data_IF_746528288189
#
_entry.id   IF_746528288189
#
_cell.length_a   1.000
_cell.length_b   1.000
_cell.length_c   1.000
_cell.angle_alpha   90.00
_cell.angle_beta   90.00
_cell.angle_gamma   90.00
#
_symmetry.space_group_name_H-M   'P 1'
#
loop_
_entity.id
_entity.type
_entity.pdbx_description
1 polymer ?
2 polymer ?
3 water ?
#
# COMPACT_ATOMS: atom_id res chain seq x y z
N UNK A 7 20.31 23.69 31.55
CA UNK A 7 21.03 22.48 31.16
C UNK A 7 20.57 21.24 31.92
N UNK A 8 19.70 20.45 31.30
CA UNK A 8 19.16 19.25 31.91
C UNK A 8 19.16 18.14 30.86
N UNK A 9 19.64 16.96 31.26
CA UNK A 9 19.79 15.86 30.30
C UNK A 9 18.47 15.53 29.62
N UNK A 10 17.38 15.53 30.39
CA UNK A 10 16.07 15.18 29.81
C UNK A 10 15.67 16.16 28.72
N UNK A 11 15.96 17.44 28.89
CA UNK A 11 15.61 18.43 27.88
C UNK A 11 16.53 18.31 26.66
N UNK A 12 17.81 18.00 26.88
CA UNK A 12 18.73 17.82 25.76
C UNK A 12 18.33 16.62 24.92
N UNK A 13 18.09 15.48 25.58
CA UNK A 13 17.64 14.30 24.85
C UNK A 13 16.33 14.55 24.12
N UNK A 14 15.45 15.35 24.72
CA UNK A 14 14.20 15.72 24.07
C UNK A 14 14.46 16.60 22.86
N UNK A 15 15.31 17.63 23.03
CA UNK A 15 15.67 18.49 21.91
C UNK A 15 16.15 17.69 20.72
N UNK A 16 17.08 16.77 20.95
CA UNK A 16 17.66 16.00 19.84
C UNK A 16 16.63 15.07 19.22
N UNK A 17 15.77 14.46 20.04
CA UNK A 17 14.74 13.58 19.50
C UNK A 17 13.76 14.36 18.63
N UNK A 18 13.46 15.59 19.02
CA UNK A 18 12.52 16.40 18.25
C UNK A 18 13.14 16.84 16.93
N UNK A 19 14.44 17.17 16.94
CA UNK A 19 15.10 17.53 15.68
C UNK A 19 15.18 16.34 14.74
N UNK A 20 15.36 15.13 15.28
CA UNK A 20 15.35 13.94 14.44
C UNK A 20 13.96 13.70 13.85
N UNK A 21 12.91 14.13 14.55
CA UNK A 21 11.56 14.06 13.98
C UNK A 21 11.43 15.02 12.81
N UNK A 22 11.77 16.29 13.02
CA UNK A 22 11.73 17.25 11.93
C UNK A 22 12.59 16.81 10.76
N UNK A 23 13.66 16.05 11.03
CA UNK A 23 14.46 15.47 9.96
C UNK A 23 13.67 14.43 9.18
N UNK A 24 12.95 13.57 9.89
CA UNK A 24 12.14 12.55 9.21
C UNK A 24 10.94 13.18 8.51
N UNK A 25 10.36 14.22 9.12
CA UNK A 25 9.22 14.91 8.49
C UNK A 25 9.59 15.44 7.12
N UNK A 26 10.76 16.07 7.01
CA UNK A 26 11.20 16.59 5.72
C UNK A 26 11.41 15.46 4.71
N UNK A 27 12.06 14.37 5.14
CA UNK A 27 12.30 13.25 4.25
C UNK A 27 10.99 12.62 3.77
N UNK A 28 9.95 12.65 4.61
CA UNK A 28 8.66 12.12 4.18
C UNK A 28 7.94 13.07 3.23
N UNK A 29 8.14 14.38 3.39
CA UNK A 29 7.54 15.32 2.45
C UNK A 29 8.08 15.14 1.05
N UNK A 30 9.31 14.63 0.91
CA UNK A 30 9.85 14.32 -0.40
C UNK A 30 9.14 13.13 -1.02
N UNK A 31 8.98 12.06 -0.25
CA UNK A 31 8.33 10.86 -0.77
C UNK A 31 6.88 11.13 -1.15
N UNK A 32 6.25 12.10 -0.49
CA UNK A 32 4.84 12.40 -0.75
C UNK A 32 4.66 13.31 -1.96
N UNK A 33 5.69 13.99 -2.41
CA UNK A 33 5.58 14.90 -3.55
C UNK A 33 6.24 14.27 -4.78
N UNK A 34 5.55 13.27 -5.32
CA UNK A 34 6.00 12.57 -6.52
C UNK A 34 4.78 12.08 -7.28
N UNK A 35 4.77 12.32 -8.59
CA UNK A 35 3.62 11.96 -9.42
C UNK A 35 3.27 10.49 -9.27
N UNK A 36 4.28 9.62 -9.18
CA UNK A 36 4.07 8.19 -9.04
C UNK A 36 4.50 7.74 -7.65
N UNK A 37 3.55 7.18 -6.90
CA UNK A 37 3.88 6.51 -5.64
C UNK A 37 4.11 5.04 -5.95
N UNK A 38 5.33 4.75 -6.39
CA UNK A 38 5.71 3.41 -6.81
C UNK A 38 5.66 2.44 -5.63
N UNK A 39 5.96 1.18 -5.92
CA UNK A 39 6.02 0.16 -4.86
C UNK A 39 7.00 0.60 -3.76
N UNK A 40 8.09 1.25 -4.14
CA UNK A 40 9.07 1.70 -3.15
C UNK A 40 8.56 2.88 -2.34
N UNK A 41 7.71 3.73 -2.94
CA UNK A 41 7.25 4.93 -2.25
C UNK A 41 6.52 4.57 -0.97
N UNK A 42 5.62 3.58 -1.02
CA UNK A 42 4.95 3.13 0.20
C UNK A 42 5.94 2.53 1.18
N UNK A 43 6.93 1.80 0.67
CA UNK A 43 7.96 1.25 1.54
C UNK A 43 8.68 2.35 2.32
N UNK A 44 9.10 3.41 1.61
CA UNK A 44 9.78 4.51 2.28
C UNK A 44 8.86 5.19 3.29
N UNK A 45 7.59 5.40 2.92
CA UNK A 45 6.64 6.03 3.83
C UNK A 45 6.52 5.22 5.12
N UNK A 46 6.68 3.90 5.04
CA UNK A 46 6.53 3.06 6.22
C UNK A 46 7.73 3.22 7.16
N UNK A 47 8.94 3.27 6.60
CA UNK A 47 10.13 3.45 7.45
C UNK A 47 10.04 4.75 8.23
N UNK A 48 9.81 5.86 7.54
CA UNK A 48 9.70 7.15 8.21
C UNK A 48 8.62 7.14 9.27
N UNK A 49 7.48 6.51 8.98
CA UNK A 49 6.39 6.46 9.96
C UNK A 49 6.80 5.68 11.19
N UNK A 50 7.51 4.57 11.01
CA UNK A 50 7.96 3.79 12.15
C UNK A 50 9.01 4.55 12.96
N UNK A 51 9.84 5.35 12.30
CA UNK A 51 10.84 6.14 13.01
C UNK A 51 10.17 7.27 13.78
N UNK A 52 9.17 7.92 13.18
CA UNK A 52 8.41 8.93 13.89
C UNK A 52 7.73 8.33 15.12
N UNK A 53 7.16 7.14 14.97
CA UNK A 53 6.42 6.53 16.06
C UNK A 53 7.33 6.23 17.25
N UNK A 54 8.53 5.70 16.98
CA UNK A 54 9.43 5.34 18.08
C UNK A 54 10.12 6.56 18.66
N UNK A 55 10.37 7.60 17.85
CA UNK A 55 10.92 8.83 18.38
C UNK A 55 9.88 9.60 19.18
N UNK A 56 8.62 9.56 18.76
CA UNK A 56 7.55 10.15 19.56
C UNK A 56 7.40 9.41 20.88
N UNK A 57 7.62 8.09 20.86
CA UNK A 57 7.57 7.31 22.09
C UNK A 57 8.69 7.73 23.04
N UNK A 58 9.90 7.93 22.51
CA UNK A 58 11.02 8.37 23.35
C UNK A 58 10.76 9.76 23.90
N UNK A 59 10.24 10.66 23.08
CA UNK A 59 9.91 12.00 23.55
C UNK A 59 8.90 11.95 24.69
N UNK A 60 7.85 11.14 24.52
CA UNK A 60 6.85 11.01 25.57
C UNK A 60 7.48 10.55 26.88
N UNK A 61 8.32 9.51 26.83
CA UNK A 61 8.98 9.03 28.03
C UNK A 61 9.82 10.13 28.66
N UNK A 62 10.45 10.98 27.85
CA UNK A 62 11.19 12.11 28.37
C UNK A 62 10.25 13.17 28.93
N UNK A 63 9.20 13.51 28.19
CA UNK A 63 8.21 14.45 28.70
C UNK A 63 7.59 13.96 29.99
N UNK A 64 7.42 12.64 30.14
CA UNK A 64 6.88 12.10 31.38
C UNK A 64 7.78 12.43 32.56
N UNK A 65 9.10 12.25 32.38
CA UNK A 65 10.06 12.60 33.44
C UNK A 65 9.85 14.04 33.87
N UNK A 66 9.73 14.95 32.89
CA UNK A 66 9.62 16.37 33.20
C UNK A 66 8.32 16.68 33.95
N UNK A 67 7.29 15.85 33.77
CA UNK A 67 6.01 16.11 34.43
C UNK A 67 6.05 15.67 35.89
N UNK A 68 6.39 14.41 36.15
CA UNK A 68 6.40 13.91 37.52
C UNK A 68 7.39 14.69 38.39
N UNK A 69 8.50 15.14 37.80
CA UNK A 69 9.45 15.98 38.52
C UNK A 69 9.05 17.44 38.55
N UNK A 70 7.94 17.81 37.91
CA UNK A 70 7.39 19.15 38.00
C UNK A 70 8.40 20.21 37.57
N UNK A 71 9.11 19.93 36.48
CA UNK A 71 10.10 20.88 35.98
C UNK A 71 9.39 22.14 35.48
N UNK A 72 9.90 23.33 35.80
CA UNK A 72 9.16 24.54 35.45
C UNK A 72 9.09 24.78 33.95
N UNK A 73 7.93 25.27 33.50
CA UNK A 73 7.73 25.79 32.15
C UNK A 73 7.52 27.28 32.31
N UNK A 74 8.58 28.06 32.10
CA UNK A 74 8.53 29.49 32.39
C UNK A 74 7.41 30.16 31.61
N UNK A 75 6.92 31.28 32.14
CA UNK A 75 5.88 32.03 31.46
C UNK A 75 6.34 32.49 30.09
N UNK A 76 7.65 32.68 29.91
CA UNK A 76 8.19 33.06 28.60
C UNK A 76 8.08 31.92 27.59
N UNK A 77 7.89 30.69 28.05
CA UNK A 77 7.74 29.54 27.17
C UNK A 77 6.28 29.15 26.96
N UNK A 78 5.43 29.31 27.98
CA UNK A 78 4.01 29.02 27.81
C UNK A 78 3.36 29.92 26.77
N UNK A 79 3.98 31.05 26.44
CA UNK A 79 3.44 31.93 25.41
C UNK A 79 3.59 31.33 24.02
N UNK A 80 4.60 30.48 23.82
CA UNK A 80 4.83 29.86 22.52
C UNK A 80 3.92 28.67 22.26
N UNK A 81 3.39 28.03 23.30
CA UNK A 81 2.47 26.92 23.12
C UNK A 81 1.12 27.36 22.56
N UNK A 82 0.87 28.67 22.48
CA UNK A 82 -0.33 29.15 21.81
C UNK A 82 -0.22 28.99 20.29
N UNK A 83 1.00 29.10 19.76
CA UNK A 83 1.21 28.90 18.34
C UNK A 83 1.01 27.45 17.90
N UNK A 84 0.97 26.51 18.84
CA UNK A 84 0.75 25.13 18.48
C UNK A 84 -0.58 24.99 17.73
N UNK A 85 -0.63 24.17 16.69
CA UNK A 85 -1.89 24.00 15.96
C UNK A 85 -3.04 23.60 16.90
N UNK A 86 -4.25 24.04 16.55
CA UNK A 86 -5.41 23.77 17.39
C UNK A 86 -5.70 22.28 17.47
N UNK A 87 -5.18 21.47 16.54
CA UNK A 87 -5.31 20.03 16.65
C UNK A 87 -4.54 19.48 17.85
N UNK A 88 -3.53 20.21 18.33
CA UNK A 88 -2.79 19.78 19.52
C UNK A 88 -3.60 19.95 20.79
N UNK A 89 -4.66 20.77 20.76
CA UNK A 89 -5.50 21.01 21.93
C UNK A 89 -4.66 21.49 23.10
N UNK A 90 -3.96 22.60 22.88
CA UNK A 90 -3.16 23.24 23.93
C UNK A 90 -3.75 24.60 24.28
N UNK A 95 -3.10 28.98 32.75
CA UNK A 95 -2.90 28.93 34.20
C UNK A 95 -3.06 27.51 34.71
N UNK A 96 -2.21 26.61 34.22
CA UNK A 96 -2.26 25.20 34.59
C UNK A 96 -0.90 24.80 35.17
N UNK A 97 -0.93 23.77 36.02
CA UNK A 97 0.27 23.28 36.70
C UNK A 97 1.41 22.99 35.72
N UNK A 98 2.63 22.88 36.23
CA UNK A 98 3.76 22.49 35.39
C UNK A 98 3.65 21.03 34.98
N UNK A 99 3.34 20.15 35.94
CA UNK A 99 3.26 18.73 35.64
C UNK A 99 2.12 18.41 34.69
N UNK A 100 0.97 19.07 34.88
CA UNK A 100 -0.19 18.79 34.03
C UNK A 100 0.07 19.20 32.58
N UNK A 101 0.95 20.17 32.35
CA UNK A 101 1.20 20.64 30.99
C UNK A 101 2.17 19.74 30.25
N UNK A 102 3.20 19.23 30.94
CA UNK A 102 4.08 18.25 30.31
C UNK A 102 3.29 17.01 29.88
N UNK A 103 2.35 16.57 30.71
CA UNK A 103 1.49 15.44 30.34
C UNK A 103 0.54 15.84 29.23
N UNK A 104 0.04 17.08 29.26
CA UNK A 104 -0.81 17.59 28.19
C UNK A 104 -0.09 17.69 26.86
N UNK A 105 1.23 17.50 26.84
CA UNK A 105 2.01 17.49 25.61
C UNK A 105 2.36 16.07 25.18
N UNK A 106 2.92 15.28 26.10
CA UNK A 106 3.28 13.90 25.77
C UNK A 106 2.12 13.15 25.13
N UNK A 107 0.91 13.38 25.64
CA UNK A 107 -0.27 12.77 25.03
C UNK A 107 -0.66 13.49 23.74
N UNK A 108 -0.56 14.82 23.73
CA UNK A 108 -0.86 15.57 22.52
C UNK A 108 0.01 15.10 21.35
N UNK A 109 1.32 15.10 21.55
CA UNK A 109 2.23 14.65 20.49
C UNK A 109 1.96 13.20 20.13
N UNK A 110 1.51 12.40 21.10
CA UNK A 110 1.28 10.97 20.86
C UNK A 110 -0.04 10.72 20.14
N UNK A 111 -1.09 11.46 20.49
CA UNK A 111 -2.37 11.31 19.82
C UNK A 111 -2.36 11.97 18.45
N UNK A 112 -1.58 13.03 18.27
CA UNK A 112 -1.41 13.65 16.97
C UNK A 112 -0.76 12.68 15.98
N UNK A 113 -0.07 11.65 16.48
CA UNK A 113 0.55 10.65 15.64
C UNK A 113 -0.35 9.43 15.42
N UNK A 114 -0.85 8.84 16.50
CA UNK A 114 -1.62 7.60 16.39
C UNK A 114 -2.99 7.85 15.77
N UNK A 115 -3.75 8.78 16.34
CA UNK A 115 -5.14 9.00 15.96
C UNK A 115 -5.30 10.09 14.90
N UNK A 116 -4.21 10.68 14.41
CA UNK A 116 -4.32 11.74 13.43
C UNK A 116 -3.37 11.50 12.26
N UNK A 117 -2.06 11.54 12.51
CA UNK A 117 -1.09 11.43 11.43
C UNK A 117 -1.15 10.04 10.78
N UNK A 118 -1.08 8.99 11.60
CA UNK A 118 -1.07 7.63 11.06
C UNK A 118 -2.38 7.25 10.39
N UNK A 119 -3.48 7.95 10.68
CA UNK A 119 -4.72 7.68 9.99
C UNK A 119 -4.60 8.00 8.51
N UNK A 120 -4.16 9.22 8.20
CA UNK A 120 -3.93 9.60 6.81
C UNK A 120 -2.91 8.66 6.15
N UNK A 121 -1.92 8.18 6.91
CA UNK A 121 -0.93 7.29 6.35
C UNK A 121 -1.56 6.02 5.80
N UNK A 122 -2.43 5.40 6.60
CA UNK A 122 -3.03 4.13 6.17
C UNK A 122 -4.01 4.35 5.02
N UNK A 123 -4.79 5.43 5.07
CA UNK A 123 -5.69 5.76 3.97
C UNK A 123 -4.93 5.88 2.67
N UNK A 124 -3.79 6.58 2.70
CA UNK A 124 -2.95 6.70 1.51
C UNK A 124 -2.51 5.32 1.03
N UNK A 125 -1.96 4.52 1.94
CA UNK A 125 -1.46 3.20 1.54
C UNK A 125 -2.59 2.31 1.05
N UNK A 126 -3.72 2.29 1.77
CA UNK A 126 -4.85 1.47 1.35
C UNK A 126 -5.31 1.85 -0.05
N UNK A 127 -5.46 3.16 -0.31
CA UNK A 127 -5.90 3.60 -1.62
C UNK A 127 -4.79 3.51 -2.65
N UNK A 128 -3.53 3.72 -2.23
CA UNK A 128 -2.42 3.57 -3.16
C UNK A 128 -2.33 2.13 -3.68
N UNK A 129 -2.38 1.15 -2.77
CA UNK A 129 -2.40 -0.24 -3.19
C UNK A 129 -3.56 -0.52 -4.13
N UNK A 130 -4.75 -0.03 -3.78
CA UNK A 130 -5.92 -0.22 -4.62
C UNK A 130 -5.69 0.33 -6.03
N UNK A 131 -5.25 1.58 -6.11
CA UNK A 131 -5.03 2.18 -7.43
C UNK A 131 -3.85 1.56 -8.16
N UNK A 132 -2.84 1.08 -7.42
CA UNK A 132 -1.75 0.36 -8.05
C UNK A 132 -2.28 -0.86 -8.80
N UNK A 133 -3.09 -1.68 -8.13
CA UNK A 133 -3.64 -2.87 -8.77
C UNK A 133 -4.57 -2.49 -9.92
N UNK A 134 -5.31 -1.40 -9.80
CA UNK A 134 -6.15 -0.96 -10.91
C UNK A 134 -5.29 -0.58 -12.12
N UNK A 135 -4.19 0.14 -11.88
CA UNK A 135 -3.29 0.49 -12.98
C UNK A 135 -2.83 -0.76 -13.72
N UNK A 136 -2.79 -1.91 -13.05
CA UNK A 136 -2.46 -3.16 -13.74
C UNK A 136 -3.57 -3.55 -14.70
N UNK A 137 -4.82 -3.36 -14.31
CA UNK A 137 -5.93 -3.54 -15.24
C UNK A 137 -5.78 -2.58 -16.41
N UNK A 138 -5.33 -1.36 -16.14
CA UNK A 138 -5.17 -0.37 -17.18
C UNK A 138 -4.13 -0.81 -18.21
N UNK A 139 -2.99 -1.32 -17.73
CA UNK A 139 -1.95 -1.78 -18.64
C UNK A 139 -2.38 -3.01 -19.42
N UNK A 140 -3.21 -3.86 -18.82
CA UNK A 140 -3.67 -5.08 -19.48
C UNK A 140 -4.81 -4.84 -20.44
N UNK A 141 -5.31 -3.61 -20.57
CA UNK A 141 -6.38 -3.34 -21.52
C UNK A 141 -5.94 -3.62 -22.95
N UNK A 142 -4.65 -3.51 -23.23
CA UNK A 142 -4.15 -3.82 -24.57
C UNK A 142 -4.54 -5.24 -25.00
N UNK A 143 -4.59 -6.17 -24.05
CA UNK A 143 -4.89 -7.55 -24.35
C UNK A 143 -6.37 -7.89 -24.38
N UNK A 144 -7.25 -6.94 -24.13
CA UNK A 144 -8.69 -7.17 -24.15
C UNK A 144 -9.40 -6.30 -25.19
N UNK A 145 -8.65 -5.59 -26.02
CA UNK A 145 -9.22 -4.70 -27.03
C UNK A 145 -8.47 -4.96 -28.34
N UNK A 146 -9.17 -5.49 -29.34
CA UNK A 146 -8.59 -5.81 -30.62
C UNK A 146 -9.33 -5.04 -31.72
N UNK A 147 -8.64 -4.30 -32.57
CA UNK A 147 -9.33 -3.59 -33.66
C UNK A 147 -9.38 -4.40 -34.94
N UNK A 148 -10.34 -4.04 -35.78
CA UNK A 148 -10.52 -4.69 -37.08
C UNK A 148 -10.48 -3.71 -38.22
N UNK A 153 -15.02 2.11 -37.86
CA UNK A 153 -14.06 1.04 -37.59
C UNK A 153 -14.68 -0.05 -36.72
N UNK A 154 -13.88 -1.04 -36.39
CA UNK A 154 -14.30 -2.18 -35.57
C UNK A 154 -13.36 -2.34 -34.40
N UNK A 155 -13.91 -2.68 -33.24
CA UNK A 155 -13.11 -2.90 -32.04
C UNK A 155 -13.76 -4.00 -31.19
N UNK A 156 -13.11 -5.15 -31.12
CA UNK A 156 -13.57 -6.23 -30.26
C UNK A 156 -13.12 -5.97 -28.83
N UNK A 157 -14.01 -6.27 -27.87
CA UNK A 157 -13.74 -6.03 -26.46
C UNK A 157 -14.06 -7.29 -25.67
N UNK A 158 -13.07 -7.81 -24.94
CA UNK A 158 -13.28 -8.94 -24.05
C UNK A 158 -13.93 -8.45 -22.76
N UNK A 159 -15.24 -8.27 -22.83
CA UNK A 159 -15.98 -7.70 -21.70
C UNK A 159 -15.92 -8.62 -20.49
N UNK A 160 -16.12 -9.93 -20.71
CA UNK A 160 -16.14 -10.87 -19.59
C UNK A 160 -14.82 -10.86 -18.83
N UNK A 161 -13.70 -10.94 -19.57
CA UNK A 161 -12.40 -10.89 -18.92
C UNK A 161 -12.21 -9.59 -18.14
N UNK A 162 -12.70 -8.49 -18.69
CA UNK A 162 -12.50 -7.19 -18.04
C UNK A 162 -13.36 -7.06 -16.78
N UNK A 163 -14.62 -7.49 -16.84
CA UNK A 163 -15.47 -7.43 -15.66
C UNK A 163 -14.92 -8.32 -14.55
N UNK A 164 -14.51 -9.54 -14.90
CA UNK A 164 -13.89 -10.42 -13.91
C UNK A 164 -12.71 -9.73 -13.24
N UNK A 165 -11.88 -9.04 -14.02
CA UNK A 165 -10.74 -8.33 -13.44
C UNK A 165 -11.20 -7.26 -12.46
N UNK A 166 -12.17 -6.44 -12.88
CA UNK A 166 -12.64 -5.35 -12.03
C UNK A 166 -13.37 -5.88 -10.80
N UNK A 167 -14.17 -6.94 -10.98
CA UNK A 167 -14.91 -7.50 -9.85
C UNK A 167 -13.96 -8.09 -8.81
N UNK A 168 -12.85 -8.70 -9.26
CA UNK A 168 -11.86 -9.22 -8.34
C UNK A 168 -11.01 -8.13 -7.70
N UNK A 169 -10.94 -6.95 -8.32
CA UNK A 169 -10.34 -5.80 -7.66
C UNK A 169 -11.19 -5.36 -6.48
N UNK A 170 -12.49 -5.16 -6.69
CA UNK A 170 -13.41 -4.88 -5.59
C UNK A 170 -13.27 -5.92 -4.49
N UNK A 171 -13.27 -7.21 -4.86
CA UNK A 171 -13.17 -8.28 -3.88
C UNK A 171 -11.87 -8.18 -3.09
N UNK A 172 -10.76 -7.92 -3.77
CA UNK A 172 -9.46 -7.91 -3.11
C UNK A 172 -9.33 -6.82 -2.07
N UNK A 173 -10.21 -5.82 -2.05
CA UNK A 173 -10.08 -4.67 -1.17
C UNK A 173 -11.34 -4.41 -0.35
N UNK A 174 -12.26 -5.36 -0.28
CA UNK A 174 -13.49 -5.14 0.48
C UNK A 174 -13.20 -5.04 1.97
N UNK A 175 -12.27 -5.86 2.47
CA UNK A 175 -11.89 -5.86 3.88
C UNK A 175 -10.55 -5.18 4.10
N UNK A 176 -10.27 -4.12 3.33
CA UNK A 176 -9.07 -3.30 3.49
C UNK A 176 -9.52 -1.85 3.53
N UNK A 177 -9.99 -1.39 4.68
CA UNK A 177 -10.58 -0.04 4.77
C UNK A 177 -9.52 1.05 4.82
N UNK A 178 -9.95 2.26 4.43
CA UNK A 178 -9.11 3.43 4.61
C UNK A 178 -8.86 3.71 6.09
N UNK A 179 -9.81 3.35 6.95
CA UNK A 179 -9.71 3.58 8.39
C UNK A 179 -10.77 2.73 9.05
N UNK A 180 -10.46 2.06 10.18
CA UNK A 180 -9.16 2.00 10.86
C UNK A 180 -8.23 0.94 10.28
N UNK A 181 -6.95 1.00 10.63
CA UNK A 181 -6.00 0.01 10.13
C UNK A 181 -6.33 -1.37 10.68
N UNK A 182 -6.66 -1.46 11.96
CA UNK A 182 -7.03 -2.71 12.60
C UNK A 182 -8.31 -2.51 13.39
N UNK A 183 -9.06 -3.60 13.56
CA UNK A 183 -10.28 -3.58 14.36
C UNK A 183 -11.30 -2.59 13.80
N UNK A 184 -12.24 -2.14 14.63
CA UNK A 184 -13.36 -1.33 14.16
C UNK A 184 -13.47 -0.10 15.06
N UNK A 185 -14.47 0.74 14.74
CA UNK A 185 -14.75 1.95 15.50
C UNK A 185 -16.25 2.18 15.53
N UNK A 186 -16.68 3.23 16.23
CA UNK A 186 -18.10 3.54 16.34
C UNK A 186 -18.58 4.29 15.10
N UNK A 187 -19.90 4.29 14.92
CA UNK A 187 -20.48 5.01 13.78
C UNK A 187 -20.08 6.48 13.80
N UNK A 188 -20.25 7.14 14.95
CA UNK A 188 -19.87 8.54 15.05
C UNK A 188 -18.37 8.74 14.85
N UNK A 189 -17.57 7.69 15.04
CA UNK A 189 -16.14 7.77 14.76
C UNK A 189 -15.82 7.49 13.29
N UNK A 190 -16.46 6.48 12.71
CA UNK A 190 -16.29 6.23 11.29
C UNK A 190 -16.83 7.39 10.46
N UNK A 191 -18.00 7.90 10.83
CA UNK A 191 -18.58 9.02 10.10
C UNK A 191 -17.72 10.27 10.22
N UNK A 192 -17.21 10.54 11.42
CA UNK A 192 -16.38 11.73 11.62
C UNK A 192 -15.13 11.69 10.76
N UNK A 193 -14.56 10.51 10.52
CA UNK A 193 -13.42 10.39 9.63
C UNK A 193 -13.84 10.35 8.16
N UNK A 194 -15.01 9.80 7.87
CA UNK A 194 -15.54 9.85 6.51
C UNK A 194 -15.62 11.29 6.01
N UNK A 195 -16.11 12.20 6.86
CA UNK A 195 -16.25 13.58 6.46
C UNK A 195 -14.89 14.23 6.20
N UNK A 196 -13.86 13.84 6.95
CA UNK A 196 -12.54 14.43 6.76
C UNK A 196 -11.89 13.90 5.49
N UNK A 197 -12.02 12.61 5.21
CA UNK A 197 -11.43 12.02 4.02
C UNK A 197 -12.25 12.33 2.78
N UNK A 198 -13.58 12.23 2.88
CA UNK A 198 -14.45 12.47 1.75
C UNK A 198 -15.43 11.35 1.54
N UNK A 199 -16.71 11.69 1.40
CA UNK A 199 -17.72 10.68 1.13
C UNK A 199 -17.60 10.03 -0.23
N UNK A 200 -16.80 10.60 -1.14
CA UNK A 200 -16.57 10.02 -2.45
C UNK A 200 -15.39 9.06 -2.48
N UNK A 201 -14.43 9.24 -1.57
CA UNK A 201 -13.27 8.35 -1.52
C UNK A 201 -13.52 7.15 -0.63
N UNK A 202 -14.32 7.30 0.43
CA UNK A 202 -14.62 6.23 1.34
C UNK A 202 -16.12 6.01 1.49
N UNK A 203 -16.45 5.04 2.35
CA UNK A 203 -17.84 4.71 2.62
C UNK A 203 -17.90 3.89 3.90
N UNK A 204 -18.65 4.37 4.90
CA UNK A 204 -18.78 3.62 6.14
C UNK A 204 -19.44 2.28 5.85
N UNK A 205 -18.99 1.25 6.56
CA UNK A 205 -19.47 -0.10 6.32
C UNK A 205 -19.47 -0.88 7.62
N UNK A 206 -20.35 -1.86 7.72
CA UNK A 206 -20.41 -2.71 8.89
C UNK A 206 -19.42 -3.86 8.76
N UNK A 207 -18.58 -4.02 9.78
CA UNK A 207 -17.61 -5.12 9.85
C UNK A 207 -17.71 -5.72 11.25
N UNK A 208 -18.23 -6.94 11.32
CA UNK A 208 -18.48 -7.60 12.61
C UNK A 208 -19.48 -6.73 13.36
N UNK A 209 -19.19 -6.32 14.60
CA UNK A 209 -20.13 -5.49 15.35
C UNK A 209 -19.98 -4.01 15.08
N UNK A 210 -18.75 -3.55 14.82
CA UNK A 210 -18.48 -2.15 14.63
C UNK A 210 -18.50 -1.73 13.16
N UNK A 211 -17.98 -0.53 12.92
CA UNK A 211 -17.93 0.08 11.60
C UNK A 211 -16.49 0.33 11.18
N UNK A 212 -16.33 0.64 9.90
CA UNK A 212 -15.04 1.02 9.33
C UNK A 212 -15.30 2.10 8.27
N UNK A 213 -14.23 2.54 7.61
CA UNK A 213 -14.32 3.48 6.50
C UNK A 213 -13.72 2.76 5.30
N UNK A 214 -14.54 1.98 4.60
CA UNK A 214 -14.05 1.17 3.49
C UNK A 214 -13.71 2.04 2.30
N UNK A 215 -12.89 1.49 1.41
CA UNK A 215 -12.64 2.13 0.12
C UNK A 215 -13.95 2.23 -0.65
N UNK A 216 -14.20 3.41 -1.22
CA UNK A 216 -15.37 3.59 -2.09
C UNK A 216 -15.00 3.11 -3.49
N UNK A 217 -15.66 2.05 -3.94
CA UNK A 217 -15.38 1.46 -5.25
C UNK A 217 -16.39 1.90 -6.30
N UNK A 218 -17.12 2.99 -6.05
CA UNK A 218 -18.06 3.48 -7.04
C UNK A 218 -17.43 3.67 -8.42
N UNK A 219 -16.22 4.24 -8.55
CA UNK A 219 -15.61 4.33 -9.89
C UNK A 219 -15.57 3.00 -10.63
N UNK A 220 -15.26 1.91 -9.93
CA UNK A 220 -15.26 0.60 -10.55
C UNK A 220 -16.68 0.10 -10.79
N UNK A 221 -17.58 0.35 -9.83
CA UNK A 221 -18.98 0.01 -10.05
C UNK A 221 -19.52 0.66 -11.32
N UNK A 222 -19.17 1.93 -11.55
CA UNK A 222 -19.62 2.62 -12.76
C UNK A 222 -19.09 1.93 -14.00
N UNK A 223 -17.84 1.44 -13.94
CA UNK A 223 -17.27 0.71 -15.07
C UNK A 223 -18.06 -0.56 -15.35
N UNK A 224 -18.37 -1.34 -14.31
CA UNK A 224 -19.12 -2.57 -14.50
C UNK A 224 -20.49 -2.30 -15.09
N UNK A 225 -21.14 -1.21 -14.67
CA UNK A 225 -22.42 -0.84 -15.26
C UNK A 225 -22.26 -0.50 -16.74
N UNK A 226 -21.23 0.28 -17.08
CA UNK A 226 -21.01 0.63 -18.49
C UNK A 226 -20.76 -0.61 -19.34
N UNK A 227 -20.01 -1.58 -18.80
CA UNK A 227 -19.73 -2.79 -19.55
C UNK A 227 -21.00 -3.62 -19.75
N UNK A 228 -21.82 -3.75 -18.70
CA UNK A 228 -23.08 -4.46 -18.84
C UNK A 228 -23.97 -3.83 -19.89
N UNK A 229 -23.84 -2.51 -20.10
CA UNK A 229 -24.65 -1.82 -21.10
C UNK A 229 -24.16 -2.07 -22.51
N UNK A 230 -22.89 -2.46 -22.68
CA UNK A 230 -22.39 -2.79 -24.02
C UNK A 230 -23.08 -4.00 -24.61
N UNK A 231 -23.77 -4.80 -23.80
CA UNK A 231 -24.48 -5.94 -24.32
C UNK A 231 -23.54 -7.07 -24.68
N UNK A 232 -23.97 -7.89 -25.63
CA UNK A 232 -23.21 -9.06 -26.05
C UNK A 232 -23.20 -10.14 -25.00
N UNK A 233 -22.72 -11.33 -25.38
CA UNK A 233 -22.66 -12.46 -24.46
C UNK A 233 -21.23 -12.92 -24.27
N UNK A 234 -20.35 -12.01 -23.83
CA UNK A 234 -18.95 -12.33 -23.67
C UNK A 234 -18.06 -11.28 -24.31
N UNK A 235 -17.72 -11.48 -25.58
CA UNK A 235 -16.95 -10.52 -26.35
C UNK A 235 -17.91 -9.65 -27.16
N UNK A 236 -17.64 -8.35 -27.22
CA UNK A 236 -18.51 -7.38 -27.86
C UNK A 236 -17.69 -6.60 -28.87
N UNK A 237 -18.22 -6.42 -30.07
CA UNK A 237 -17.58 -5.63 -31.11
C UNK A 237 -18.31 -4.30 -31.21
N UNK A 238 -17.59 -3.20 -30.99
CA UNK A 238 -18.18 -1.87 -30.95
C UNK A 238 -17.86 -1.11 -32.24
N UNK A 239 -18.76 -0.20 -32.58
CA UNK A 239 -18.45 0.81 -33.59
C UNK A 239 -17.29 1.66 -33.10
N UNK A 240 -16.74 2.50 -34.00
CA UNK A 240 -15.65 3.37 -33.58
C UNK A 240 -16.16 4.46 -32.64
N UNK A 241 -17.39 4.94 -32.85
CA UNK A 241 -17.95 5.95 -31.96
C UNK A 241 -18.33 5.34 -30.61
N UNK A 242 -18.91 4.14 -30.62
CA UNK A 242 -19.28 3.48 -29.38
C UNK A 242 -18.05 3.08 -28.55
N UNK A 243 -16.89 2.94 -29.19
CA UNK A 243 -15.67 2.64 -28.44
C UNK A 243 -15.11 3.89 -27.78
N UNK A 244 -14.92 4.96 -28.55
CA UNK A 244 -14.45 6.22 -27.97
C UNK A 244 -15.35 6.67 -26.84
N UNK A 245 -16.64 6.34 -26.90
CA UNK A 245 -17.56 6.67 -25.83
C UNK A 245 -17.23 5.89 -24.55
N UNK A 246 -17.11 4.56 -24.68
CA UNK A 246 -16.81 3.73 -23.51
C UNK A 246 -15.45 4.12 -22.92
N UNK A 247 -14.42 4.20 -23.75
CA UNK A 247 -13.09 4.49 -23.26
C UNK A 247 -13.02 5.84 -22.55
N UNK A 248 -13.83 6.82 -23.00
CA UNK A 248 -13.84 8.12 -22.36
C UNK A 248 -14.33 8.01 -20.92
N UNK A 249 -15.46 7.34 -20.71
CA UNK A 249 -15.97 7.15 -19.36
C UNK A 249 -15.06 6.27 -18.52
N UNK A 250 -14.40 5.30 -19.15
CA UNK A 250 -13.46 4.45 -18.42
C UNK A 250 -12.20 5.23 -18.05
N UNK A 251 -11.79 6.16 -18.92
CA UNK A 251 -10.64 7.00 -18.61
C UNK A 251 -10.99 8.09 -17.62
N UNK A 252 -12.24 8.56 -17.63
CA UNK A 252 -12.66 9.56 -16.65
C UNK A 252 -12.70 8.98 -15.25
N UNK A 253 -13.17 7.74 -15.11
CA UNK A 253 -13.14 7.08 -13.81
C UNK A 253 -11.71 6.88 -13.33
N UNK A 254 -10.77 6.70 -14.27
CA UNK A 254 -9.37 6.58 -13.88
C UNK A 254 -8.86 7.88 -13.25
N UNK A 255 -9.23 9.02 -13.83
CA UNK A 255 -8.82 10.30 -13.27
C UNK A 255 -9.49 10.55 -11.93
N UNK A 256 -10.76 10.13 -11.79
CA UNK A 256 -11.44 10.23 -10.51
C UNK A 256 -10.62 9.57 -9.40
N UNK A 257 -10.23 8.31 -9.61
CA UNK A 257 -9.43 7.61 -8.61
C UNK A 257 -8.05 8.26 -8.46
N UNK A 258 -7.46 8.69 -9.57
CA UNK A 258 -6.16 9.37 -9.50
C UNK A 258 -6.26 10.68 -8.73
N UNK A 259 -7.39 11.39 -8.85
CA UNK A 259 -7.59 12.61 -8.07
C UNK A 259 -7.95 12.27 -6.62
N UNK A 260 -8.78 11.24 -6.41
CA UNK A 260 -9.05 10.79 -5.05
C UNK A 260 -7.77 10.50 -4.29
N UNK A 261 -6.80 9.88 -4.96
CA UNK A 261 -5.53 9.57 -4.30
C UNK A 261 -4.73 10.84 -4.04
N UNK A 262 -4.65 11.73 -5.03
CA UNK A 262 -4.00 13.02 -4.82
C UNK A 262 -4.63 13.76 -3.64
N UNK A 263 -5.94 13.63 -3.46
CA UNK A 263 -6.60 14.26 -2.32
C UNK A 263 -6.06 13.72 -1.00
N UNK A 264 -5.95 12.40 -0.89
CA UNK A 264 -5.43 11.81 0.34
C UNK A 264 -3.99 12.24 0.59
N UNK A 265 -3.15 12.25 -0.45
CA UNK A 265 -1.76 12.63 -0.28
C UNK A 265 -1.65 14.04 0.30
N UNK A 266 -2.47 14.96 -0.20
CA UNK A 266 -2.44 16.32 0.33
C UNK A 266 -2.96 16.38 1.76
N UNK A 267 -4.05 15.66 2.04
CA UNK A 267 -4.53 15.56 3.42
C UNK A 267 -3.46 14.96 4.33
N UNK A 268 -2.60 14.09 3.78
CA UNK A 268 -1.55 13.48 4.56
C UNK A 268 -0.38 14.44 4.76
N UNK A 269 0.11 15.04 3.67
CA UNK A 269 1.23 15.96 3.77
C UNK A 269 0.88 17.18 4.59
N UNK A 270 -0.39 17.60 4.56
CA UNK A 270 -0.84 18.70 5.42
C UNK A 270 -0.88 18.26 6.88
N UNK A 271 -1.43 17.07 7.14
CA UNK A 271 -1.39 16.53 8.50
C UNK A 271 0.04 16.38 8.99
N UNK A 272 0.99 16.18 8.07
CA UNK A 272 2.40 16.15 8.45
C UNK A 272 2.91 17.55 8.77
N UNK A 273 2.52 18.54 7.97
CA UNK A 273 2.94 19.91 8.25
C UNK A 273 2.42 20.39 9.59
N UNK A 274 1.23 19.95 9.99
CA UNK A 274 0.71 20.27 11.31
C UNK A 274 1.56 19.62 12.38
N UNK A 275 1.72 18.30 12.30
CA UNK A 275 2.57 17.58 13.25
C UNK A 275 3.96 18.19 13.30
N UNK A 276 4.46 18.66 12.15
CA UNK A 276 5.79 19.26 12.11
C UNK A 276 5.83 20.56 12.90
N UNK A 277 4.79 21.39 12.79
CA UNK A 277 4.76 22.65 13.52
C UNK A 277 4.51 22.43 15.01
N UNK A 278 3.79 21.37 15.36
CA UNK A 278 3.68 21.00 16.77
C UNK A 278 5.04 20.66 17.34
N UNK A 279 5.95 20.17 16.51
CA UNK A 279 7.32 19.89 16.94
C UNK A 279 8.17 21.16 16.92
N UNK A 280 8.02 21.97 15.87
CA UNK A 280 8.77 23.22 15.79
C UNK A 280 8.45 24.11 16.99
N UNK A 281 7.18 24.21 17.37
CA UNK A 281 6.81 24.96 18.56
C UNK A 281 7.41 24.32 19.80
N UNK A 282 7.24 23.00 19.96
CA UNK A 282 7.75 22.32 21.14
C UNK A 282 9.27 22.44 21.23
N UNK A 283 9.97 22.23 20.12
CA UNK A 283 11.43 22.30 20.14
C UNK A 283 11.90 23.68 20.60
N UNK A 284 11.21 24.74 20.17
CA UNK A 284 11.55 26.09 20.59
C UNK A 284 11.09 26.38 22.01
N UNK A 285 10.12 25.62 22.52
CA UNK A 285 9.66 25.82 23.89
C UNK A 285 10.63 25.22 24.91
N UNK A 286 11.36 24.17 24.53
CA UNK A 286 12.34 23.58 25.41
C UNK A 286 13.71 24.22 25.24
N UNK A 287 14.04 24.65 24.03
CA UNK A 287 15.30 25.36 23.81
C UNK A 287 15.39 26.64 24.63
N UNK A 288 14.25 27.18 25.08
CA UNK A 288 14.23 28.34 25.96
C UNK A 288 14.24 27.92 27.43
N UNK A 289 13.21 27.20 27.86
CA UNK A 289 13.13 26.73 29.23
C UNK A 289 14.27 25.75 29.53
N UNK B 4 -10.40 -21.62 -17.66
CA UNK B 4 -9.29 -22.43 -17.09
C UNK B 4 -7.93 -21.92 -17.59
N UNK B 5 -6.95 -21.90 -16.70
CA UNK B 5 -5.64 -21.32 -16.99
C UNK B 5 -4.66 -22.45 -17.30
N UNK B 6 -3.89 -22.29 -18.36
CA UNK B 6 -2.83 -23.21 -18.73
C UNK B 6 -1.49 -22.57 -18.44
N UNK B 7 -0.63 -23.30 -17.72
CA UNK B 7 0.69 -22.80 -17.35
C UNK B 7 1.76 -23.69 -17.97
N UNK B 8 2.92 -23.08 -18.24
CA UNK B 8 4.05 -23.80 -18.83
C UNK B 8 5.32 -23.07 -18.47
N UNK B 9 6.20 -23.71 -17.70
CA UNK B 9 7.45 -23.11 -17.27
C UNK B 9 8.57 -23.43 -18.26
N UNK B 10 9.51 -22.50 -18.37
CA UNK B 10 10.67 -22.69 -19.22
C UNK B 10 11.84 -21.90 -18.64
N UNK B 11 13.05 -22.30 -19.04
CA UNK B 11 14.27 -21.65 -18.56
C UNK B 11 15.14 -22.50 -17.68
N UNK B 12 14.74 -23.71 -17.30
CA UNK B 12 15.57 -24.55 -16.47
C UNK B 12 16.81 -25.04 -17.22
N UNK B 13 17.54 -25.90 -16.55
CA UNK B 13 18.74 -26.47 -17.13
C UNK B 13 19.80 -26.67 -16.06
N UNK B 14 21.00 -27.01 -16.53
CA UNK B 14 22.14 -27.25 -15.67
C UNK B 14 22.99 -25.99 -15.58
N UNK B 15 23.38 -25.64 -14.35
CA UNK B 15 24.29 -24.53 -14.11
C UNK B 15 25.31 -24.95 -13.07
N UNK B 16 26.39 -24.20 -13.00
CA UNK B 16 27.40 -24.43 -11.98
C UNK B 16 27.11 -23.60 -10.75
N UNK B 17 27.62 -23.99 -9.58
CA UNK B 17 27.41 -23.17 -8.38
C UNK B 17 27.83 -21.73 -8.62
N UNK B 18 26.99 -20.80 -8.18
CA UNK B 18 27.20 -19.40 -8.44
C UNK B 18 26.61 -18.91 -9.75
N UNK B 19 26.15 -19.81 -10.60
CA UNK B 19 25.50 -19.42 -11.84
C UNK B 19 24.12 -18.83 -11.59
N UNK B 20 23.43 -18.52 -12.68
CA UNK B 20 22.14 -17.87 -12.61
C UNK B 20 21.25 -18.35 -13.74
N UNK B 21 19.94 -18.28 -13.50
CA UNK B 21 18.93 -18.65 -14.49
C UNK B 21 17.85 -17.58 -14.54
N UNK B 22 17.04 -17.64 -15.58
CA UNK B 22 15.90 -16.73 -15.78
C UNK B 22 14.67 -17.60 -15.98
N UNK B 23 14.09 -18.07 -14.88
CA UNK B 23 12.92 -18.93 -14.95
C UNK B 23 11.71 -18.13 -15.42
N UNK B 24 10.96 -18.72 -16.35
CA UNK B 24 9.84 -18.05 -16.99
C UNK B 24 8.66 -18.99 -17.05
N UNK B 25 7.48 -18.48 -16.69
CA UNK B 25 6.22 -19.22 -16.84
C UNK B 25 5.26 -18.37 -17.65
N UNK B 26 4.81 -18.90 -18.78
CA UNK B 26 3.83 -18.23 -19.62
C UNK B 26 2.46 -18.84 -19.40
N UNK B 27 1.46 -17.98 -19.21
CA UNK B 27 0.10 -18.41 -18.94
C UNK B 27 -0.79 -18.13 -20.15
N UNK B 28 -1.82 -18.96 -20.31
CA UNK B 28 -2.81 -18.76 -21.36
C UNK B 28 -4.14 -19.32 -20.85
N UNK B 29 -5.21 -18.56 -21.05
CA UNK B 29 -6.53 -19.01 -20.65
C UNK B 29 -7.36 -17.94 -19.98
N UNK B 30 -7.57 -18.09 -18.67
CA UNK B 30 -8.48 -17.22 -17.95
C UNK B 30 -8.00 -15.80 -17.81
N UNK B 31 -8.28 -15.19 -16.67
CA UNK B 31 -7.91 -13.81 -16.40
C UNK B 31 -6.62 -13.86 -15.58
N UNK B 32 -5.48 -13.71 -16.27
CA UNK B 32 -4.18 -13.87 -15.62
C UNK B 32 -3.99 -12.87 -14.49
N UNK B 33 -4.62 -11.69 -14.57
CA UNK B 33 -4.29 -10.61 -13.67
C UNK B 33 -4.87 -10.80 -12.27
N UNK B 34 -5.90 -11.63 -12.11
CA UNK B 34 -6.56 -11.78 -10.80
C UNK B 34 -5.94 -12.84 -9.92
N UNK B 35 -4.98 -13.61 -10.43
CA UNK B 35 -4.44 -14.76 -9.70
C UNK B 35 -3.14 -14.38 -9.02
N UNK B 36 -3.00 -14.78 -7.75
CA UNK B 36 -1.73 -14.68 -7.07
C UNK B 36 -0.79 -15.77 -7.60
N UNK B 37 0.43 -15.38 -7.93
CA UNK B 37 1.41 -16.32 -8.48
C UNK B 37 2.40 -16.74 -7.41
N UNK B 38 2.95 -17.94 -7.58
CA UNK B 38 3.94 -18.46 -6.66
C UNK B 38 4.79 -19.53 -7.30
N UNK B 39 6.10 -19.44 -7.12
CA UNK B 39 7.01 -20.47 -7.59
C UNK B 39 7.24 -21.47 -6.47
N UNK B 40 7.15 -22.76 -6.81
CA UNK B 40 7.42 -23.84 -5.88
C UNK B 40 8.57 -24.69 -6.43
N UNK B 41 9.18 -25.48 -5.54
CA UNK B 41 10.24 -26.38 -5.93
C UNK B 41 10.17 -27.64 -5.06
N UNK B 42 10.61 -28.75 -5.62
CA UNK B 42 10.66 -30.01 -4.90
C UNK B 42 11.93 -30.75 -5.30
N UNK B 43 12.87 -30.87 -4.37
CA UNK B 43 14.08 -31.62 -4.62
C UNK B 43 13.83 -33.12 -4.47
N UNK B 44 14.68 -33.96 -5.06
CA UNK B 44 14.46 -35.41 -4.96
C UNK B 44 14.39 -35.87 -3.52
N UNK B 45 13.34 -36.62 -3.20
CA UNK B 45 13.16 -37.16 -1.87
C UNK B 45 12.49 -36.17 -0.94
N UNK B 46 12.98 -34.93 -0.95
CA UNK B 46 12.47 -33.92 -0.05
C UNK B 46 11.06 -33.49 -0.46
N UNK B 47 10.43 -32.69 0.39
CA UNK B 47 9.04 -32.29 0.23
C UNK B 47 8.93 -30.96 -0.49
N UNK B 48 7.76 -30.73 -1.08
CA UNK B 48 7.50 -29.52 -1.84
C UNK B 48 7.70 -28.28 -0.96
N UNK B 49 8.12 -27.19 -1.59
CA UNK B 49 8.51 -25.99 -0.86
C UNK B 49 8.11 -24.76 -1.66
N UNK B 50 7.67 -23.72 -0.95
CA UNK B 50 7.39 -22.43 -1.56
C UNK B 50 8.64 -21.56 -1.47
N UNK B 51 9.04 -20.99 -2.61
CA UNK B 51 10.28 -20.22 -2.69
C UNK B 51 10.00 -18.74 -2.93
N UNK B 52 8.97 -18.42 -3.72
CA UNK B 52 8.64 -17.03 -4.03
C UNK B 52 7.15 -16.92 -4.29
N UNK B 53 6.60 -15.74 -3.99
CA UNK B 53 5.17 -15.49 -4.18
C UNK B 53 4.98 -14.01 -4.52
N UNK B 54 3.94 -13.75 -5.33
CA UNK B 54 3.59 -12.38 -5.71
C UNK B 54 2.08 -12.31 -5.84
N UNK B 55 1.50 -11.23 -5.33
CA UNK B 55 0.05 -11.10 -5.31
C UNK B 55 -0.47 -10.68 -6.69
N UNK B 56 -1.79 -10.67 -6.81
CA UNK B 56 -2.44 -10.37 -8.08
C UNK B 56 -2.25 -8.91 -8.46
N UNK B 57 -2.60 -8.60 -9.71
CA UNK B 57 -2.62 -7.23 -10.22
C UNK B 57 -1.19 -6.67 -10.20
N UNK B 58 -0.95 -5.49 -9.64
CA UNK B 58 0.37 -4.87 -9.72
C UNK B 58 1.46 -5.76 -9.13
N UNK B 59 1.09 -6.63 -8.19
CA UNK B 59 2.08 -7.53 -7.60
C UNK B 59 3.04 -6.83 -6.66
N UNK B 60 2.55 -5.88 -5.86
CA UNK B 60 3.42 -5.13 -4.96
C UNK B 60 3.96 -6.02 -3.85
N UNK B 61 3.14 -6.91 -3.33
CA UNK B 61 3.50 -7.72 -2.17
C UNK B 61 4.22 -8.97 -2.65
N UNK B 62 5.45 -9.16 -2.18
CA UNK B 62 6.23 -10.35 -2.48
C UNK B 62 7.02 -10.75 -1.26
N UNK B 63 7.06 -12.05 -0.97
CA UNK B 63 7.88 -12.59 0.09
C UNK B 63 8.53 -13.87 -0.39
N UNK B 64 9.74 -14.15 0.13
CA UNK B 64 10.52 -15.29 -0.28
C UNK B 64 10.89 -16.12 0.95
N UNK B 65 11.31 -17.35 0.70
CA UNK B 65 11.83 -18.18 1.77
C UNK B 65 13.18 -17.64 2.25
N UNK B 66 13.47 -17.86 3.53
CA UNK B 66 14.71 -17.35 4.10
C UNK B 66 15.91 -17.88 3.34
N UNK B 67 15.85 -19.12 2.87
CA UNK B 67 16.94 -19.74 2.13
C UNK B 67 17.07 -19.22 0.71
N UNK B 68 16.42 -18.11 0.35
CA UNK B 68 16.36 -17.68 -1.04
C UNK B 68 16.41 -16.16 -1.16
N UNK B 69 16.02 -15.46 -0.08
CA UNK B 69 16.02 -14.00 -0.11
C UNK B 69 17.37 -13.45 -0.56
N UNK B 70 17.31 -12.34 -1.29
CA UNK B 70 18.50 -11.70 -1.82
C UNK B 70 19.10 -12.35 -3.03
N UNK B 71 18.64 -13.55 -3.40
CA UNK B 71 19.16 -14.27 -4.55
C UNK B 71 18.13 -14.48 -5.66
N UNK B 72 16.88 -14.78 -5.29
CA UNK B 72 15.81 -14.88 -6.27
C UNK B 72 14.96 -13.61 -6.27
N UNK B 73 14.26 -13.39 -7.37
CA UNK B 73 13.36 -12.26 -7.50
C UNK B 73 12.18 -12.69 -8.37
N UNK B 74 10.96 -12.47 -7.87
CA UNK B 74 9.74 -12.86 -8.58
C UNK B 74 9.10 -11.60 -9.14
N UNK B 75 8.72 -11.66 -10.42
CA UNK B 75 8.04 -10.56 -11.08
C UNK B 75 6.97 -11.13 -12.00
N UNK B 76 6.03 -10.27 -12.38
CA UNK B 76 4.93 -10.68 -13.25
C UNK B 76 4.69 -9.61 -14.31
N UNK B 77 4.32 -10.07 -15.50
CA UNK B 77 4.02 -9.21 -16.65
C UNK B 77 2.56 -9.47 -17.04
N UNK B 78 1.66 -8.64 -16.51
CA UNK B 78 0.24 -8.81 -16.80
C UNK B 78 -0.06 -8.56 -18.27
N UNK B 79 0.73 -7.71 -18.93
CA UNK B 79 0.50 -7.41 -20.35
C UNK B 79 0.70 -8.67 -21.19
N UNK B 80 1.89 -9.27 -21.09
CA UNK B 80 2.18 -10.50 -21.82
C UNK B 80 1.79 -11.75 -21.06
N UNK B 81 1.32 -11.61 -19.81
CA UNK B 81 0.79 -12.74 -19.04
C UNK B 81 1.86 -13.81 -18.83
N UNK B 82 2.94 -13.40 -18.16
CA UNK B 82 4.04 -14.29 -17.83
C UNK B 82 4.52 -14.00 -16.42
N UNK B 83 4.98 -15.05 -15.74
CA UNK B 83 5.56 -14.95 -14.40
C UNK B 83 7.04 -15.31 -14.51
N UNK B 84 7.88 -14.52 -13.86
CA UNK B 84 9.33 -14.71 -13.94
C UNK B 84 9.88 -15.00 -12.55
N UNK B 85 11.05 -15.65 -12.55
CA UNK B 85 11.81 -15.91 -11.32
C UNK B 85 13.28 -15.91 -11.71
N UNK B 86 13.93 -14.75 -11.61
CA UNK B 86 15.35 -14.66 -11.89
C UNK B 86 16.12 -15.17 -10.68
N UNK B 87 17.03 -16.10 -10.91
CA UNK B 87 17.75 -16.77 -9.84
C UNK B 87 19.24 -16.50 -10.01
N UNK B 88 19.84 -15.86 -9.01
CA UNK B 88 21.25 -15.50 -9.04
C UNK B 88 21.97 -16.21 -7.91
N UNK B 89 23.28 -16.37 -8.09
CA UNK B 89 24.13 -17.03 -7.11
C UNK B 89 23.52 -18.36 -6.68
N UNK B 90 23.37 -19.26 -7.64
CA UNK B 90 22.68 -20.52 -7.41
C UNK B 90 23.58 -21.49 -6.66
N UNK B 91 23.00 -22.18 -5.69
CA UNK B 91 23.69 -23.14 -4.85
C UNK B 91 23.20 -24.56 -5.14
N UNK B 92 23.97 -25.58 -4.78
CA UNK B 92 23.52 -26.96 -5.05
C UNK B 92 22.18 -27.29 -4.43
N UNK B 93 21.90 -26.81 -3.22
CA UNK B 93 20.61 -27.10 -2.59
C UNK B 93 19.44 -26.47 -3.34
N UNK B 94 19.70 -25.61 -4.32
CA UNK B 94 18.65 -25.07 -5.17
C UNK B 94 18.29 -26.02 -6.32
N UNK B 95 18.76 -27.26 -6.27
CA UNK B 95 18.45 -28.25 -7.28
C UNK B 95 17.06 -28.83 -7.03
N UNK B 96 16.17 -28.73 -8.02
CA UNK B 96 14.81 -29.23 -7.87
C UNK B 96 14.07 -28.99 -9.19
N UNK B 97 12.86 -29.52 -9.25
CA UNK B 97 11.91 -29.18 -10.31
C UNK B 97 11.10 -27.98 -9.83
N UNK B 98 11.21 -26.86 -10.54
CA UNK B 98 10.53 -25.63 -10.16
C UNK B 98 9.20 -25.54 -10.89
N UNK B 99 8.11 -25.47 -10.12
CA UNK B 99 6.77 -25.33 -10.66
C UNK B 99 6.28 -23.90 -10.41
N UNK B 100 5.35 -23.46 -11.25
CA UNK B 100 4.69 -22.17 -11.09
C UNK B 100 3.22 -22.39 -10.82
N UNK B 101 2.71 -21.73 -9.79
CA UNK B 101 1.33 -21.89 -9.35
C UNK B 101 0.57 -20.58 -9.53
N UNK B 102 -0.64 -20.68 -10.07
CA UNK B 102 -1.59 -19.57 -10.09
C UNK B 102 -2.71 -19.90 -9.13
N UNK B 103 -2.98 -18.99 -8.20
CA UNK B 103 -3.91 -19.28 -7.11
C UNK B 103 -4.79 -18.08 -6.84
N UNK B 104 -6.07 -18.36 -6.56
CA UNK B 104 -7.01 -17.32 -6.14
C UNK B 104 -8.14 -18.04 -5.39
N UNK B 105 -8.13 -17.93 -4.07
CA UNK B 105 -9.09 -18.64 -3.21
C UNK B 105 -8.90 -20.12 -3.50
N UNK B 106 -9.97 -20.87 -3.83
CA UNK B 106 -9.85 -22.30 -4.08
C UNK B 106 -9.34 -22.63 -5.48
N UNK B 107 -9.21 -21.63 -6.35
CA UNK B 107 -8.74 -21.88 -7.72
C UNK B 107 -7.23 -22.04 -7.72
N UNK B 108 -6.74 -23.10 -8.35
CA UNK B 108 -5.31 -23.36 -8.41
C UNK B 108 -4.97 -24.00 -9.74
N UNK B 109 -3.90 -23.52 -10.37
CA UNK B 109 -3.44 -24.05 -11.64
C UNK B 109 -1.93 -24.19 -11.60
N UNK B 110 -1.42 -25.21 -12.30
CA UNK B 110 0.00 -25.58 -12.23
C UNK B 110 0.55 -25.83 -13.62
N UNK B 111 1.81 -25.44 -13.82
CA UNK B 111 2.56 -25.89 -14.98
C UNK B 111 3.29 -27.19 -14.69
N UNK B 112 3.86 -27.77 -15.75
CA UNK B 112 4.54 -29.06 -15.58
C UNK B 112 5.85 -28.91 -14.81
N UNK B 113 6.54 -27.79 -14.95
CA UNK B 113 7.74 -27.54 -14.19
C UNK B 113 9.00 -27.84 -14.99
N UNK B 114 10.07 -27.12 -14.64
CA UNK B 114 11.38 -27.30 -15.26
C UNK B 114 12.38 -27.81 -14.23
N UNK B 115 13.32 -28.61 -14.69
CA UNK B 115 14.41 -29.07 -13.86
C UNK B 115 15.48 -28.00 -13.74
N UNK B 116 15.98 -27.80 -12.54
CA UNK B 116 17.10 -26.90 -12.26
C UNK B 116 18.15 -27.71 -11.51
N UNK B 117 19.30 -27.93 -12.14
CA UNK B 117 20.39 -28.68 -11.54
C UNK B 117 21.58 -27.76 -11.37
N UNK B 118 22.18 -27.78 -10.19
CA UNK B 118 23.34 -26.95 -9.88
C UNK B 118 24.43 -27.87 -9.35
N UNK B 119 25.51 -28.00 -10.11
CA UNK B 119 26.63 -28.84 -9.69
C UNK B 119 27.92 -28.38 -10.35
#
# INVERSE_FOLDING_TARGET
GSTGSHPVSSLTMLNDTLHNIRTTNQALKKELSQKTLTKTSLEEIALHSSQISMDVNKSAQLLDILSRNEYPINKDARELLHSAPKEAELDGDQMISHRELWAKIANSINDINEQYLKVYEHAVSSYTQMYQDFSAVLSSLAGWISPGGNDGNSVKLQVNSLKKALEELKEKYKDKPLYPANNTVSQEQANKWLTELGGTIGKVSQKNGGYVVSINMTPIDNMLKSLDNLGGNGEVVLDNAKYQAWNAGFSAEDETMKNNLQTLVQKYSNANSIFDNLVKVLSSTISSS
GSTQVQLAESGGGLVQPGGSLRLSCSASGGVFIIYNMGWYRQAPGKQRELVASIDSYSGSITNYADSVKGRFTISRDNVEKRVYLEMNNLKPEDTAVYYCNANLRTNNYWGQGTQVTVSSEPKTPKPQPARQGAPVPYPDPLEP
#
